data_IF_545062341391
#
_entry.id   IF_545062341391
#
_cell.length_a   1.000
_cell.length_b   1.000
_cell.length_c   1.000
_cell.angle_alpha   90.00
_cell.angle_beta   90.00
_cell.angle_gamma   90.00
#
_symmetry.space_group_name_H-M   'P 1'
#
loop_
_entity.id
_entity.type
_entity.pdbx_description
1 polymer ?
#
# COMPACT_ATOMS: atom_id res chain seq x y z
N UNK A 1 11.76 11.46 18.56
CA UNK A 1 11.08 9.98 18.70
C UNK A 1 10.45 10.35 17.24
N UNK A 2 10.40 8.65 16.24
CA UNK A 2 9.28 8.96 15.53
C UNK A 2 7.73 8.87 15.78
N UNK A 3 7.24 9.50 15.04
CA UNK A 3 5.52 9.78 15.54
C UNK A 3 4.93 8.10 15.04
N UNK A 4 3.84 8.12 16.07
CA UNK A 4 2.86 6.74 15.56
C UNK A 4 2.63 6.71 14.33
N UNK A 5 3.61 5.61 13.62
CA UNK A 5 2.69 5.82 11.97
C UNK A 5 0.95 5.39 12.40
N UNK A 6 0.23 5.79 12.18
CA UNK A 6 -1.41 5.92 11.83
C UNK A 6 -1.95 5.54 10.09
N UNK A 7 -2.63 4.62 9.99
CA UNK A 7 -3.26 4.61 9.35
C UNK A 7 -3.91 5.88 8.58
N UNK A 8 -4.42 6.09 9.24
CA UNK A 8 -5.05 7.69 8.88
C UNK A 8 -4.20 8.66 8.08
N UNK A 9 -2.49 8.53 7.66
CA UNK A 9 -1.68 9.46 6.99
C UNK A 9 -1.99 8.84 5.92
N UNK A 10 -2.74 7.73 5.35
CA UNK A 10 -3.24 7.40 3.86
C UNK A 10 -5.00 8.09 3.82
N UNK A 11 -4.96 8.79 2.80
CA UNK A 11 -6.23 9.27 2.68
C UNK A 11 -7.11 8.68 1.92
N UNK A 12 -7.06 7.42 1.40
CA UNK A 12 -7.78 6.77 1.72
C UNK A 12 -8.45 5.62 2.53
N UNK A 13 -7.74 5.53 3.19
CA UNK A 13 -8.25 4.84 4.59
C UNK A 13 -8.77 6.06 5.82
N UNK A 14 -8.18 7.32 5.33
CA UNK A 14 -9.09 8.46 6.29
C UNK A 14 -10.10 8.99 5.83
N UNK A 15 -10.76 8.37 4.85
CA UNK A 15 -11.95 8.17 3.94
C UNK A 15 -12.86 8.05 4.51
N UNK A 16 -12.80 6.33 4.98
CA UNK A 16 -13.21 5.46 5.33
C UNK A 16 -13.89 5.68 6.50
N UNK A 17 -15.41 5.12 6.98
CA UNK A 17 -16.25 5.62 7.99
C UNK A 17 -15.39 4.47 9.15
N UNK A 18 -15.99 4.84 10.54
CA UNK A 18 -14.59 4.52 11.56
C UNK A 18 -15.36 3.27 11.66
N UNK A 19 -16.93 2.76 11.56
CA UNK A 19 -17.34 1.09 11.48
C UNK A 19 -16.54 0.37 10.21
N UNK A 20 -16.18 0.77 9.18
CA UNK A 20 -15.84 0.05 8.01
C UNK A 20 -14.26 0.65 7.97
N UNK A 21 -13.68 1.54 8.68
CA UNK A 21 -11.94 1.11 9.32
C UNK A 21 -11.56 0.25 10.45
N UNK A 22 -12.92 0.30 11.21
CA UNK A 22 -12.88 -1.34 12.87
C UNK A 22 -11.99 -2.23 11.93
N UNK A 23 -12.64 -3.37 11.39
CA UNK A 23 -13.06 -4.14 10.94
C UNK A 23 -11.32 -4.41 9.80
N UNK A 24 -11.12 -3.54 8.98
CA UNK A 24 -9.98 -3.56 7.89
C UNK A 24 -8.68 -3.37 8.92
N UNK A 25 -8.81 -2.35 10.16
CA UNK A 25 -7.61 -2.07 10.74
C UNK A 25 -7.13 -3.52 11.76
N UNK A 26 -8.03 -4.64 12.16
CA UNK A 26 -7.93 -5.60 12.61
C UNK A 26 -6.29 -6.57 11.46
N UNK A 27 -6.95 -6.18 9.95
CA UNK A 27 -6.17 -7.30 9.51
C UNK A 27 -4.84 -6.00 8.52
N UNK A 28 -4.57 -5.28 9.20
CA UNK A 28 -3.68 -4.02 8.13
C UNK A 28 -2.60 -4.24 9.35
N UNK A 29 -1.36 -4.81 8.31
CA UNK A 29 0.00 -4.19 8.71
C UNK A 29 0.61 -3.45 8.86
N UNK A 30 1.84 -3.04 9.62
CA UNK A 30 2.58 -2.06 8.91
C UNK A 30 3.81 -2.59 8.71
N UNK A 31 4.02 -2.34 7.12
CA UNK A 31 5.54 -2.60 6.46
C UNK A 31 6.40 -1.90 6.39
N UNK A 32 7.45 -1.48 6.85
CA UNK A 32 8.61 -0.95 5.89
C UNK A 32 8.10 -1.53 4.44
N UNK A 33 8.70 -0.18 3.59
CA UNK A 33 8.41 -0.04 2.14
C UNK A 33 10.33 0.41 1.83
N UNK A 34 10.86 -0.40 1.03
CA UNK A 34 12.48 0.31 0.45
C UNK A 34 12.40 0.59 -0.52
N UNK A 35 13.48 1.81 -0.73
CA UNK A 35 14.00 2.02 -2.14
C UNK A 35 14.02 0.91 -3.29
N UNK A 36 13.41 1.44 -4.22
CA UNK A 36 13.14 -0.14 -5.32
C UNK A 36 13.12 -1.33 -4.72
N UNK A 37 12.27 -1.48 -4.43
CA UNK A 37 11.50 -2.82 -3.33
C UNK A 37 10.83 -2.95 -4.89
N UNK A 38 9.94 -4.36 -5.32
CA UNK A 38 9.21 -4.41 -6.18
C UNK A 38 8.02 -5.41 -5.31
N UNK A 39 7.20 -4.39 -5.16
CA UNK A 39 5.61 -4.74 -4.96
C UNK A 39 4.22 -5.67 -5.64
N UNK A 40 4.72 -5.81 -6.76
CA UNK A 40 4.42 -6.71 -7.41
C UNK A 40 5.09 -6.86 -9.08
N UNK A 41 4.76 -8.60 -8.98
CA UNK A 41 5.65 -8.68 -10.57
C UNK A 41 4.16 -9.31 -11.31
N UNK A 42 4.43 -8.71 -13.14
CA UNK A 42 3.85 -8.90 -13.82
C UNK A 42 3.00 -10.35 -13.82
N UNK A 43 3.45 -11.58 -13.89
CA UNK A 43 3.04 -12.93 -13.51
C UNK A 43 2.94 -13.27 -12.01
N UNK A 44 3.01 -12.85 -11.21
CA UNK A 44 2.36 -12.68 -9.83
C UNK A 44 0.93 -12.54 -9.54
N UNK A 45 0.61 -13.35 -8.71
CA UNK A 45 -0.57 -13.12 -7.62
C UNK A 45 -0.44 -11.65 -6.69
N UNK A 46 -1.34 -10.79 -6.70
CA UNK A 46 -1.60 -9.27 -5.73
C UNK A 46 -1.91 -10.53 -4.97
N UNK A 47 -1.45 -10.76 -3.79
CA UNK A 47 -1.69 -11.19 -2.21
C UNK A 47 -1.84 -10.22 -1.65
N UNK A 48 -1.30 -8.95 -1.16
CA UNK A 48 -2.05 -7.76 -0.30
C UNK A 48 -1.97 -6.31 -1.25
N UNK A 49 -3.07 -5.66 -0.45
CA UNK A 49 -2.99 -4.17 -0.52
C UNK A 49 -2.46 -3.58 -0.14
N UNK A 50 -1.51 -2.88 -0.57
CA UNK A 50 -0.93 -1.89 -0.01
C UNK A 50 -1.16 -0.20 0.23
N UNK A 51 -0.93 0.40 1.09
CA UNK A 51 -1.42 1.60 1.77
C UNK A 51 0.04 2.29 1.99
N UNK A 52 0.39 3.15 1.17
CA UNK A 52 1.38 3.77 0.90
C UNK A 52 0.89 5.31 1.81
N UNK A 53 1.72 5.31 2.98
CA UNK A 53 1.58 6.79 4.23
C UNK A 53 3.16 7.48 3.62
N UNK A 54 4.32 7.09 3.31
CA UNK A 54 5.59 7.88 3.66
C UNK A 54 6.38 7.63 2.14
N UNK A 55 5.71 6.52 1.38
CA UNK A 55 6.35 6.21 0.09
C UNK A 55 6.02 6.73 -1.04
N UNK A 56 6.22 6.87 -2.43
CA UNK A 56 5.34 6.78 -3.78
C UNK A 56 6.17 5.60 -4.26
N UNK A 57 4.96 4.61 -5.08
CA UNK A 57 4.35 3.33 -5.45
C UNK A 57 4.85 4.08 -6.59
N UNK A 58 5.25 3.59 -8.07
CA UNK A 58 5.25 3.70 -9.47
C UNK A 58 5.24 2.40 -10.28
N UNK A 59 3.93 2.49 -10.84
CA UNK A 59 3.40 1.01 -12.08
C UNK A 59 4.26 1.22 -12.84
N UNK A 60 5.31 0.49 -12.86
CA UNK A 60 6.11 -0.29 -14.33
C UNK A 60 5.52 -1.11 -15.31
N UNK A 61 4.20 -0.94 -15.83
CA UNK A 61 3.86 -1.96 -17.03
C UNK A 61 5.00 -2.34 -18.08
N UNK A 62 5.57 -3.27 -17.87
CA UNK A 62 5.93 -3.90 -19.44
C UNK A 62 5.12 -4.17 -20.32
N UNK A 63 5.13 -3.40 -21.49
CA UNK A 63 4.02 -3.80 -22.67
C UNK A 63 4.64 -4.76 -23.47
N UNK A 64 4.62 -5.93 -23.30
CA UNK A 64 4.66 -7.44 -24.07
C UNK A 64 5.02 -7.05 -25.20
N UNK A 65 4.60 -6.08 -26.18
CA UNK A 65 5.09 -5.13 -27.03
C UNK A 65 5.49 -4.27 -27.10
N UNK A 66 6.87 -4.22 -27.21
CA UNK A 66 7.31 -2.19 -27.15
C UNK A 66 7.14 -2.36 -29.01
N UNK A 67 5.99 -1.43 -29.10
CA UNK A 67 6.56 -0.89 -30.63
C UNK A 67 5.85 0.28 -30.82
#
# INVERSE_FOLDING_TARGET
MPSPHSPNQNQLLAALPAAELEPLAAHLEHVPLSLGEVLYEPDGQLQHAYFPTTAIVSLHYVMASGA
#
